data_IF_586515327710
#
_entry.id   IF_586515327710
#
_cell.length_a   1.000
_cell.length_b   1.000
_cell.length_c   1.000
_cell.angle_alpha   90.00
_cell.angle_beta   90.00
_cell.angle_gamma   90.00
#
_symmetry.space_group_name_H-M   'P 1'
#
loop_
_entity.id
_entity.type
_entity.pdbx_description
1 polymer ?
#
# COMPACT_ATOMS: atom_id res chain seq x y z
N UNK A 1 0.52 -38.14 0.02
CA UNK A 1 -1.09 -37.25 0.08
C UNK A 1 -0.17 -36.58 0.44
N UNK A 2 0.48 -37.42 2.07
CA UNK A 2 0.90 -36.43 3.39
C UNK A 2 1.43 -34.61 3.15
N UNK A 3 2.38 -35.13 2.24
CA UNK A 3 3.33 -34.09 2.01
C UNK A 3 2.20 -32.70 1.19
N UNK A 4 1.96 -32.86 0.55
CA UNK A 4 0.89 -32.17 0.10
C UNK A 4 0.14 -31.41 0.70
N UNK A 5 -0.23 -31.56 1.91
CA UNK A 5 -0.82 -31.29 2.90
C UNK A 5 0.04 -29.87 3.75
N UNK A 6 1.05 -30.34 3.64
CA UNK A 6 1.89 -29.26 4.43
C UNK A 6 2.31 -27.86 3.72
N UNK A 7 2.77 -28.54 2.68
CA UNK A 7 3.66 -27.21 1.68
C UNK A 7 1.98 -26.00 1.59
N UNK A 8 1.01 -26.55 1.36
CA UNK A 8 0.32 -25.70 1.39
C UNK A 8 -0.76 -24.71 2.52
N UNK A 9 -0.55 -25.47 3.75
CA UNK A 9 -0.49 -24.62 5.20
C UNK A 9 0.68 -23.70 5.36
N UNK A 10 1.91 -24.18 4.74
CA UNK A 10 2.80 -23.24 5.06
C UNK A 10 2.93 -21.84 4.30
N UNK A 11 2.65 -22.43 3.06
CA UNK A 11 2.21 -20.98 2.05
C UNK A 11 1.41 -20.35 2.61
N UNK A 12 0.07 -20.96 3.07
CA UNK A 12 -0.80 -20.55 3.52
C UNK A 12 -0.57 -19.38 4.95
N UNK A 13 -0.23 -19.59 5.87
CA UNK A 13 1.00 -19.03 7.09
C UNK A 13 1.91 -18.06 6.61
N UNK A 14 2.27 -17.80 5.62
CA UNK A 14 3.20 -17.16 4.71
C UNK A 14 3.01 -16.06 4.49
N UNK A 15 1.47 -16.35 3.43
CA UNK A 15 0.28 -15.51 2.73
C UNK A 15 0.01 -14.15 3.72
N UNK A 16 -0.44 -15.47 5.38
CA UNK A 16 -1.14 -14.20 6.30
C UNK A 16 -0.31 -13.37 7.15
N UNK A 17 0.78 -14.00 7.20
CA UNK A 17 1.94 -13.32 8.04
C UNK A 17 2.29 -12.07 6.99
N UNK A 18 2.85 -12.29 6.40
CA UNK A 18 3.36 -11.15 4.83
C UNK A 18 1.89 -9.67 5.32
N UNK A 19 1.07 -10.61 5.01
CA UNK A 19 -0.08 -9.90 4.63
C UNK A 19 -0.42 -8.74 5.44
N UNK A 20 -0.50 -9.45 6.72
CA UNK A 20 -0.44 -8.84 8.63
C UNK A 20 0.70 -7.74 8.59
N UNK A 21 2.04 -7.70 7.91
CA UNK A 21 3.01 -7.03 8.15
C UNK A 21 2.44 -5.86 7.34
N UNK A 22 2.22 -5.93 5.78
CA UNK A 22 1.76 -5.41 5.12
C UNK A 22 0.87 -3.75 5.46
N UNK A 23 -0.36 -4.62 6.84
CA UNK A 23 -1.38 -4.24 6.25
C UNK A 23 -1.23 -3.01 7.27
N UNK A 24 0.09 -3.38 8.85
CA UNK A 24 0.48 -2.69 9.87
C UNK A 24 1.27 -1.41 9.43
N UNK A 25 1.99 -2.23 8.51
CA UNK A 25 2.98 -0.95 7.51
C UNK A 25 1.95 0.18 7.28
N UNK A 26 1.20 -0.44 6.12
CA UNK A 26 0.15 0.77 5.89
C UNK A 26 -0.42 1.78 6.50
N UNK A 27 -0.72 0.84 7.59
CA UNK A 27 -1.27 1.92 9.06
C UNK A 27 -0.23 2.46 9.72
N UNK A 28 0.78 2.52 9.82
CA UNK A 28 2.21 2.84 10.36
C UNK A 28 2.03 4.54 9.36
N UNK A 29 2.36 4.57 7.58
CA UNK A 29 2.50 4.95 7.07
C UNK A 29 1.23 5.82 6.95
N UNK A 30 0.01 5.80 6.85
CA UNK A 30 -1.19 6.65 6.98
C UNK A 30 -0.94 7.05 8.03
N UNK A 31 -0.54 6.71 9.41
CA UNK A 31 -0.98 7.61 10.62
C UNK A 31 0.20 8.53 10.49
N UNK A 32 1.38 8.13 9.94
CA UNK A 32 2.40 9.03 9.48
C UNK A 32 1.87 10.20 9.15
N UNK A 33 1.22 9.88 7.43
CA UNK A 33 0.05 10.98 6.75
C UNK A 33 -0.64 11.98 7.30
N UNK A 34 -1.19 11.75 7.81
CA UNK A 34 -2.54 12.37 8.89
C UNK A 34 -1.67 12.73 9.89
N UNK A 35 -0.43 12.27 10.60
CA UNK A 35 -0.30 13.29 11.54
C UNK A 35 0.52 14.50 10.72
N UNK A 36 0.81 14.35 9.60
CA UNK A 36 1.66 15.58 8.80
C UNK A 36 0.54 16.84 8.12
N UNK A 37 -0.57 16.09 8.38
CA UNK A 37 -1.78 16.86 8.21
C UNK A 37 -2.01 17.54 9.09
N UNK A 38 -2.58 17.15 10.08
CA UNK A 38 -3.53 17.72 11.42
C UNK A 38 -2.53 18.43 12.23
N UNK A 39 -1.21 17.84 12.45
CA UNK A 39 -0.37 19.29 13.37
C UNK A 39 -0.70 20.33 12.79
N UNK A 40 -0.80 21.07 14.24
CA UNK A 40 -0.95 22.87 14.24
C UNK A 40 0.18 23.26 13.71
N UNK A 41 1.24 23.20 14.25
CA UNK A 41 2.21 23.77 14.61
C UNK A 41 3.49 22.92 12.93
N UNK A 42 2.97 22.21 12.16
CA UNK A 42 2.84 21.91 10.90
C UNK A 42 2.07 22.63 9.23
N UNK A 43 0.96 22.78 10.17
CA UNK A 43 0.05 23.43 9.12
C UNK A 43 0.43 24.67 9.16
N UNK A 44 0.91 25.25 10.25
CA UNK A 44 1.25 26.61 10.31
C UNK A 44 2.24 27.42 9.55
N UNK A 45 2.98 26.02 9.44
CA UNK A 45 4.51 26.74 8.74
C UNK A 45 4.34 26.58 7.51
N UNK A 46 3.33 26.05 7.13
CA UNK A 46 2.99 25.59 5.62
C UNK A 46 1.98 26.21 5.19
N UNK A 47 1.18 27.22 5.93
CA UNK A 47 0.44 28.23 5.58
C UNK A 47 1.08 29.21 5.75
N UNK A 48 1.90 29.76 6.22
CA UNK A 48 2.84 30.89 5.99
C UNK A 48 3.82 30.70 4.78
N UNK A 49 3.15 30.83 3.67
CA UNK A 49 3.47 32.22 2.64
C UNK A 49 5.01 31.28 2.04
N UNK A 50 5.37 30.16 2.15
CA UNK A 50 6.44 29.44 1.03
C UNK A 50 6.11 27.73 0.99
N UNK A 51 5.10 27.31 0.78
CA UNK A 51 5.25 25.38 0.93
C UNK A 51 5.52 25.36 -1.05
N UNK A 52 6.48 24.56 -0.83
CA UNK A 52 6.45 24.32 -2.19
C UNK A 52 5.61 22.88 -2.40
N UNK A 53 4.44 23.63 -3.68
CA UNK A 53 3.62 22.56 -4.10
C UNK A 53 4.04 21.00 -3.80
N UNK A 54 4.81 20.93 -4.61
CA UNK A 54 4.96 19.22 -4.25
C UNK A 54 5.24 18.30 -2.92
N UNK A 55 5.63 19.37 -1.86
CA UNK A 55 5.58 18.99 -0.32
C UNK A 55 4.12 18.65 0.39
N UNK A 56 2.93 19.23 -0.07
CA UNK A 56 1.47 19.44 0.22
C UNK A 56 1.23 17.88 -0.36
N UNK A 57 1.30 18.10 -2.19
CA UNK A 57 1.36 16.95 -2.98
C UNK A 57 1.91 15.55 -2.44
N UNK A 58 3.10 15.17 -1.94
CA UNK A 58 3.40 14.23 -1.37
C UNK A 58 2.90 13.71 -0.40
N UNK A 59 2.58 14.75 0.72
CA UNK A 59 1.62 14.47 1.82
C UNK A 59 0.19 13.26 1.50
N UNK A 60 -0.70 13.82 0.53
CA UNK A 60 -1.43 13.28 -0.25
C UNK A 60 -1.43 11.89 -0.83
N UNK A 61 -0.34 11.98 -1.49
CA UNK A 61 0.28 10.89 -2.10
C UNK A 61 0.85 9.73 -1.13
N UNK A 62 1.10 10.27 -0.13
CA UNK A 62 1.73 9.64 1.37
C UNK A 62 0.19 8.50 1.66
N UNK A 63 -0.74 9.13 1.81
CA UNK A 63 -1.45 8.87 2.49
C UNK A 63 -2.72 7.59 1.72
N UNK A 64 -2.77 8.36 0.33
CA UNK A 64 -3.51 7.45 -0.92
C UNK A 64 -2.45 5.82 -0.26
N UNK A 65 -1.63 6.22 -0.95
CA UNK A 65 -0.10 5.10 -0.89
C UNK A 65 -0.40 4.00 0.32
N UNK A 66 -0.55 4.96 1.49
CA UNK A 66 -0.82 4.44 3.04
C UNK A 66 -2.29 3.38 2.89
N UNK A 67 -3.34 3.91 2.69
CA UNK A 67 -4.58 3.48 2.31
C UNK A 67 -5.07 2.20 1.91
N UNK A 68 -4.35 2.47 0.37
CA UNK A 68 -4.10 1.53 -0.29
C UNK A 68 -3.83 0.69 0.01
N UNK A 69 -2.70 0.69 0.78
CA UNK A 69 -2.01 -0.66 1.39
C UNK A 69 -2.65 -1.50 2.38
N UNK A 70 -2.82 -0.34 3.16
CA UNK A 70 -4.00 -0.94 4.16
C UNK A 70 -5.16 -1.92 3.58
N UNK A 71 -5.49 -1.14 2.67
CA UNK A 71 -7.02 -1.90 2.38
C UNK A 71 -6.53 -3.42 1.55
N UNK A 72 -5.48 -3.73 1.03
CA UNK A 72 -5.12 -4.47 -0.13
C UNK A 72 -4.35 -5.35 1.50
N UNK A 73 -4.03 -5.18 2.48
CA UNK A 73 -3.39 -6.48 3.49
C UNK A 73 -4.52 -6.81 4.36
N UNK A 74 -5.58 -5.75 3.95
CA UNK A 74 -6.51 -6.11 5.17
C UNK A 74 -7.45 -6.94 4.26
N UNK A 75 -7.56 -7.35 3.06
CA UNK A 75 -8.23 -7.89 1.97
C UNK A 75 -7.67 -9.26 1.65
N UNK A 76 -5.88 -9.22 1.99
CA UNK A 76 -5.12 -10.37 2.00
C UNK A 76 -5.36 -11.35 3.36
N UNK A 77 -5.47 -10.49 4.52
CA UNK A 77 -5.13 -11.39 5.79
C UNK A 77 -6.87 -11.43 5.84
N UNK A 78 -7.79 -11.34 5.78
CA UNK A 78 -9.26 -11.98 5.84
C UNK A 78 -9.32 -12.76 4.78
N UNK A 79 -8.80 -13.07 3.47
CA UNK A 79 -9.04 -14.00 2.28
C UNK A 79 -8.40 -15.03 3.20
N UNK A 80 -7.05 -14.89 3.78
CA UNK A 80 -6.21 -16.08 3.95
C UNK A 80 -6.83 -16.73 5.46
N UNK A 81 -7.42 -16.07 6.20
CA UNK A 81 -8.10 -16.53 7.33
C UNK A 81 -9.71 -17.51 6.98
N UNK A 82 -10.14 -17.25 6.08
CA UNK A 82 -11.59 -17.06 5.49
C UNK A 82 -11.82 -17.99 3.98
N UNK A 83 -10.67 -18.87 4.06
CA UNK A 83 -10.53 -19.37 2.67
C UNK A 83 -11.09 -19.48 1.59
N UNK A 84 -11.74 -17.91 1.40
CA UNK A 84 -12.57 -17.56 0.82
C UNK A 84 -11.83 -17.48 -0.66
N UNK A 85 -11.95 -18.41 -1.86
CA UNK A 85 -11.25 -17.95 -3.24
C UNK A 85 -11.54 -16.92 -3.82
N UNK A 86 -12.98 -16.37 -4.08
CA UNK A 86 -13.29 -15.11 -4.05
C UNK A 86 -12.56 -13.77 -3.64
N UNK A 87 -12.41 -13.99 -2.24
CA UNK A 87 -11.24 -12.91 -1.42
C UNK A 87 -9.56 -12.54 -2.04
N UNK A 88 -9.63 -14.34 -1.80
CA UNK A 88 -7.89 -14.31 -2.76
C UNK A 88 -8.07 -13.63 -4.15
N UNK A 89 -8.81 -14.41 -5.02
CA UNK A 89 -8.89 -13.92 -6.41
C UNK A 89 -9.03 -12.83 -6.14
N UNK A 90 -9.79 -11.58 -5.83
CA UNK A 90 -9.98 -10.02 -5.21
C UNK A 90 -8.59 -9.84 -5.02
N UNK A 91 -7.47 -10.28 -3.96
CA UNK A 91 -6.26 -9.72 -3.33
C UNK A 91 -5.26 -10.27 -4.72
N UNK A 92 -5.35 -10.92 -5.63
CA UNK A 92 -4.42 -10.89 -7.14
C UNK A 92 -4.75 -9.99 -7.80
N UNK A 93 -6.31 -10.05 -8.33
CA UNK A 93 -6.73 -9.09 -8.98
C UNK A 93 -6.01 -7.77 -8.73
N UNK A 94 -6.49 -7.46 -7.21
CA UNK A 94 -5.54 -6.06 -7.21
C UNK A 94 -3.95 -5.97 -7.15
N UNK A 95 -3.42 -6.72 -6.72
CA UNK A 95 -1.88 -6.92 -6.98
C UNK A 95 -1.29 -6.91 -8.88
N UNK A 96 -2.22 -7.56 -9.81
CA UNK A 96 -2.44 -7.44 -10.89
C UNK A 96 -1.95 -6.21 -11.50
N UNK A 97 -3.05 -4.97 -11.18
CA UNK A 97 -3.21 -3.79 -10.84
C UNK A 97 -2.65 -2.74 -10.82
N UNK A 98 -1.48 -3.16 -9.68
CA UNK A 98 -0.81 -2.37 -8.94
C UNK A 98 0.61 -2.39 -9.83
N UNK A 99 0.73 -4.30 -10.14
CA UNK A 99 1.52 -4.21 -10.94
C UNK A 99 2.13 -3.39 -12.30
N UNK A 100 0.57 -3.88 -12.79
CA UNK A 100 0.25 -2.93 -14.31
C UNK A 100 0.81 -1.13 -14.36
N UNK A 101 0.46 -0.72 -13.02
CA UNK A 101 0.42 0.21 -12.83
C UNK A 101 1.97 1.05 -12.59
N UNK A 102 2.67 0.16 -11.94
CA UNK A 102 4.22 0.37 -11.76
C UNK A 102 4.76 0.25 -12.97
N UNK A 103 4.54 -0.98 -14.03
CA UNK A 103 4.92 -1.18 -15.11
C UNK A 103 4.82 0.52 -15.79
N UNK A 104 3.72 1.01 -15.86
CA UNK A 104 3.23 2.02 -16.74
C UNK A 104 3.86 3.16 -16.46
N UNK A 105 3.94 3.43 -14.90
CA UNK A 105 4.68 4.46 -14.41
C UNK A 105 6.27 4.54 -14.38
N UNK A 106 6.69 2.99 -14.52
CA UNK A 106 8.14 3.14 -14.48
C UNK A 106 8.40 3.24 -16.03
N UNK A 107 7.85 2.93 -16.79
CA UNK A 107 7.96 3.04 -18.36
C UNK A 107 8.27 4.37 -19.24
N UNK A 108 6.86 5.06 -18.38
CA UNK A 108 6.36 7.05 -18.50
C UNK A 108 7.69 7.37 -17.78
N UNK A 109 8.16 7.63 -16.63
CA UNK A 109 9.48 7.60 -16.06
C UNK A 109 10.79 7.30 -16.59
N UNK A 110 10.85 6.41 -17.45
CA UNK A 110 11.82 6.51 -18.04
C UNK A 110 11.82 7.17 -19.39
N UNK A 111 10.93 7.50 -20.26
CA UNK A 111 10.99 8.28 -21.53
C UNK A 111 10.76 9.78 -21.17
N UNK A 112 10.02 10.15 -19.50
CA UNK A 112 10.25 11.27 -19.68
C UNK A 112 11.34 11.77 -18.58
N UNK A 113 12.20 11.18 -18.84
CA UNK A 113 13.70 11.68 -18.20
C UNK A 113 14.33 12.96 -17.99
N UNK A 114 13.81 13.54 -19.10
CA UNK A 114 14.44 15.09 -19.24
C UNK A 114 13.60 16.27 -19.21
N UNK A 115 12.70 15.20 -18.24
CA UNK A 115 11.38 16.93 -17.89
C UNK A 115 11.41 16.79 -16.30
N UNK A 116 11.89 16.05 -15.81
CA UNK A 116 11.70 15.88 -14.20
C UNK A 116 13.07 16.49 -13.36
#
# INVERSE_FOLDING_TARGET
MEKISTGIQCIKYLLFTFNFIFWLAGTAVLAVALWLRFDSKTTAIFGAGQCPAHFCVGIYILMGVGAVIMIIGFFGCCGAVQESQCLLGSFFACLLVIFAAEITAGVWGFLNKEQV
#
